data_IF_334109239654
#
_entry.id   IF_334109239654
#
_cell.length_a   1.000
_cell.length_b   1.000
_cell.length_c   1.000
_cell.angle_alpha   90.00
_cell.angle_beta   90.00
_cell.angle_gamma   90.00
#
_symmetry.space_group_name_H-M   'P 1'
#
loop_
_entity.id
_entity.type
_entity.pdbx_description
1 polymer ?
#
# COMPACT_ATOMS: atom_id res chain seq x y z
N UNK A 1 6.08 16.93 -4.44
CA UNK A 1 5.41 16.35 -4.80
C UNK A 1 5.70 15.96 -3.45
N UNK A 2 4.96 15.62 -2.73
CA UNK A 2 4.86 14.80 -1.41
C UNK A 2 4.04 13.20 -1.69
N UNK A 3 4.59 12.33 -1.71
CA UNK A 3 4.55 10.85 -1.48
C UNK A 3 3.73 10.34 -0.61
N UNK A 4 2.72 9.70 -1.04
CA UNK A 4 1.61 9.15 -0.32
C UNK A 4 2.23 8.08 0.75
N UNK A 5 1.77 8.22 2.16
CA UNK A 5 1.39 7.15 2.99
C UNK A 5 0.93 6.23 3.18
N UNK A 6 1.25 4.67 3.59
CA UNK A 6 0.46 4.14 3.42
C UNK A 6 -0.31 4.02 5.33
N UNK A 7 -1.90 3.53 4.10
CA UNK A 7 -2.55 3.51 6.08
C UNK A 7 -2.44 2.69 6.83
N UNK A 8 -2.30 2.94 8.43
CA UNK A 8 -2.60 2.18 9.36
C UNK A 8 -2.50 0.40 8.93
N UNK A 9 -4.09 0.33 8.61
CA UNK A 9 -4.11 -0.99 8.02
C UNK A 9 -3.15 -1.61 7.20
N UNK A 10 -2.91 -1.16 6.46
CA UNK A 10 -1.39 -1.50 5.28
C UNK A 10 -0.47 -1.75 5.92
N UNK A 11 0.31 -0.78 7.15
CA UNK A 11 1.37 -0.75 7.78
C UNK A 11 0.85 -2.22 8.84
N UNK A 12 -0.04 -2.36 9.32
CA UNK A 12 0.03 -3.89 10.36
C UNK A 12 -0.14 -4.81 9.17
N UNK A 13 -0.36 -5.03 7.97
CA UNK A 13 -0.74 -6.13 6.89
C UNK A 13 0.56 -6.38 6.48
N UNK A 14 1.81 -5.26 6.21
CA UNK A 14 3.10 -4.98 6.07
C UNK A 14 3.53 -6.08 6.95
N UNK A 15 3.56 -5.34 7.95
CA UNK A 15 4.27 -5.94 9.20
C UNK A 15 4.43 -7.77 9.57
N UNK A 16 3.13 -7.57 9.81
CA UNK A 16 2.66 -9.47 9.41
C UNK A 16 3.28 -10.16 8.27
N UNK A 17 3.57 -9.57 7.40
CA UNK A 17 3.97 -10.36 6.01
C UNK A 17 6.11 -10.44 6.14
N UNK A 18 6.35 -9.63 6.99
CA UNK A 18 7.57 -9.50 6.96
C UNK A 18 8.27 -8.28 6.69
N UNK A 19 7.45 -7.29 6.71
CA UNK A 19 8.31 -5.93 6.12
C UNK A 19 8.85 -5.22 7.06
N UNK A 20 10.52 -5.07 6.72
CA UNK A 20 11.21 -4.59 8.14
C UNK A 20 12.25 -3.24 7.61
N UNK A 21 11.96 -2.65 6.47
CA UNK A 21 12.62 -1.77 6.06
C UNK A 21 12.45 -0.51 7.16
N UNK A 22 13.88 -0.01 6.62
CA UNK A 22 13.77 1.75 7.65
C UNK A 22 12.49 2.61 7.35
N UNK A 23 11.31 2.99 8.19
CA UNK A 23 10.81 3.57 7.52
C UNK A 23 10.76 5.32 8.56
N UNK A 24 10.80 6.76 7.41
CA UNK A 24 10.93 7.47 8.33
C UNK A 24 10.16 7.99 9.54
N UNK A 25 8.84 7.08 9.16
CA UNK A 25 7.79 7.93 10.27
C UNK A 25 7.20 6.42 10.49
N UNK A 26 6.27 6.14 11.49
CA UNK A 26 5.92 5.38 12.14
C UNK A 26 3.89 5.60 12.33
N UNK A 27 2.76 4.98 12.59
CA UNK A 27 2.18 5.28 12.97
C UNK A 27 0.95 4.18 14.01
N UNK A 28 0.30 4.92 14.40
CA UNK A 28 -0.02 4.26 15.99
C UNK A 28 -1.44 3.98 16.15
N UNK A 29 -1.46 3.08 16.81
CA UNK A 29 -3.10 2.84 16.93
C UNK A 29 -3.91 3.73 16.77
N UNK A 30 -3.42 4.60 17.35
CA UNK A 30 -4.60 6.73 17.20
C UNK A 30 -4.63 6.94 15.59
N UNK A 31 -4.00 6.23 14.71
CA UNK A 31 -4.00 6.82 13.36
C UNK A 31 -2.89 8.23 13.43
N UNK A 32 -2.19 8.16 14.60
CA UNK A 32 -1.03 9.21 14.92
C UNK A 32 -0.02 8.99 13.99
N UNK A 33 0.86 10.13 12.90
CA UNK A 33 1.51 9.54 12.43
C UNK A 33 2.87 10.32 13.30
N UNK A 34 3.95 9.65 13.61
CA UNK A 34 5.15 10.61 14.30
C UNK A 34 6.17 10.53 13.16
N UNK A 35 7.31 11.09 13.20
CA UNK A 35 8.50 11.10 12.95
C UNK A 35 9.29 11.36 13.81
N UNK A 36 10.46 9.99 13.17
CA UNK A 36 11.14 8.87 14.45
C UNK A 36 12.75 9.34 14.27
N UNK A 37 12.89 10.60 13.41
CA UNK A 37 14.12 11.65 14.15
C UNK A 37 13.81 12.81 15.15
N UNK A 38 12.10 13.31 14.82
CA UNK A 38 12.04 14.25 15.74
C UNK A 38 11.34 13.93 17.09
N UNK A 39 11.21 12.15 17.38
CA UNK A 39 10.17 11.88 18.59
C UNK A 39 11.67 10.99 19.22
N UNK A 40 11.43 11.30 20.89
CA UNK A 40 12.69 10.27 21.41
C UNK A 40 11.81 9.17 22.18
N UNK A 41 10.35 9.34 22.14
CA UNK A 41 9.77 8.45 22.93
C UNK A 41 8.84 7.80 21.73
N UNK A 42 8.88 7.06 21.14
CA UNK A 42 7.98 6.22 19.99
C UNK A 42 6.33 5.80 21.12
N UNK A 43 5.23 6.09 20.50
CA UNK A 43 4.37 5.42 21.24
C UNK A 43 4.43 3.87 21.02
N UNK A 44 3.88 3.20 21.84
CA UNK A 44 4.27 1.66 22.32
C UNK A 44 2.92 1.21 21.01
N UNK A 45 3.14 0.01 20.45
CA UNK A 45 2.60 -0.46 19.32
C UNK A 45 2.15 0.41 18.09
N UNK A 46 3.11 0.83 17.82
CA UNK A 46 3.33 1.83 16.71
C UNK A 46 4.37 0.80 15.36
N UNK A 47 3.80 1.32 14.09
CA UNK A 47 4.25 0.49 13.06
C UNK A 47 4.66 1.49 11.97
N UNK A 48 5.98 0.71 11.48
CA UNK A 48 6.42 1.26 10.02
C UNK A 48 5.75 1.77 9.02
N UNK A 49 5.12 3.43 9.11
CA UNK A 49 4.87 3.52 7.67
C UNK A 49 5.70 3.94 6.47
N UNK A 50 5.39 3.15 5.45
CA UNK A 50 6.62 3.45 4.17
C UNK A 50 5.55 4.37 3.15
N UNK A 51 5.81 4.82 2.40
CA UNK A 51 5.77 5.89 1.05
C UNK A 51 4.90 4.25 0.53
N UNK A 52 3.53 4.62 -0.50
CA UNK A 52 3.19 3.85 -1.04
C UNK A 52 4.05 3.04 -2.47
N UNK A 53 4.59 3.86 -2.46
CA UNK A 53 6.07 3.36 -3.41
C UNK A 53 6.90 2.49 -3.50
N UNK A 54 7.17 2.98 -1.86
CA UNK A 54 8.17 2.06 -1.25
C UNK A 54 7.90 0.82 -1.41
N UNK A 55 6.38 0.38 -0.86
CA UNK A 55 5.28 -1.07 -0.38
C UNK A 55 5.18 -1.57 -1.69
N UNK A 56 5.02 -0.51 -2.62
CA UNK A 56 4.87 -1.55 -4.20
C UNK A 56 6.11 -2.05 -4.66
N UNK A 57 7.17 -1.52 -4.40
CA UNK A 57 8.74 -1.83 -4.67
C UNK A 57 8.93 -3.39 -3.70
N UNK A 58 8.88 -3.08 -2.65
CA UNK A 58 9.01 -4.16 -1.51
C UNK A 58 8.67 -5.44 -2.00
N UNK A 59 7.00 -5.04 -2.65
CA UNK A 59 6.05 -6.28 -2.69
C UNK A 59 6.89 -7.31 -3.97
N UNK A 60 7.12 -6.25 -5.38
CA UNK A 60 7.79 -6.64 -6.77
C UNK A 60 9.15 -6.97 -6.14
N UNK A 61 9.84 -6.92 -5.17
CA UNK A 61 11.56 -7.08 -5.01
C UNK A 61 11.19 -8.49 -3.91
N UNK A 62 10.61 -8.44 -3.28
CA UNK A 62 10.42 -9.47 -2.23
C UNK A 62 9.28 -10.88 -2.79
N UNK A 63 8.54 -10.58 -3.00
CA UNK A 63 6.78 -11.53 -3.05
C UNK A 63 6.76 -11.83 -4.98
N UNK A 64 7.77 -10.81 -5.73
CA UNK A 64 6.75 -10.85 -7.31
C UNK A 64 5.74 -10.47 -6.92
N UNK A 65 5.13 -9.54 -6.72
CA UNK A 65 3.87 -8.87 -6.99
C UNK A 65 4.13 -7.50 -7.33
N UNK A 66 3.22 -6.96 -8.33
CA UNK A 66 3.91 -5.66 -8.44
C UNK A 66 2.35 -5.34 -9.36
N UNK A 67 1.94 -4.22 -8.45
CA UNK A 67 0.05 -3.48 -8.15
C UNK A 67 0.20 -2.33 -9.78
N UNK A 68 -0.29 -2.63 -10.23
CA UNK A 68 -0.59 -1.79 -11.75
C UNK A 68 -1.77 -1.12 -11.66
N UNK A 69 -1.64 0.21 -11.70
CA UNK A 69 -2.72 1.41 -11.62
C UNK A 69 -3.01 1.81 -12.78
N UNK A 70 -4.45 2.07 -13.33
CA UNK A 70 -4.42 2.35 -14.82
C UNK A 70 -5.91 3.30 -14.31
N UNK A 71 -6.14 4.18 -15.25
CA UNK A 71 -7.15 5.65 -15.69
C UNK A 71 -7.85 5.06 -16.11
N UNK A 72 -9.30 5.17 -15.88
CA UNK A 72 -10.44 4.80 -16.73
C UNK A 72 -11.43 6.50 -16.82
N UNK A 73 -12.44 6.38 -17.26
CA UNK A 73 -13.33 7.27 -17.34
C UNK A 73 -13.90 7.81 -15.89
N UNK A 74 -13.91 6.50 -15.22
CA UNK A 74 -14.90 6.81 -14.10
C UNK A 74 -14.02 6.79 -12.68
N UNK A 75 -12.41 7.14 -13.12
CA UNK A 75 -11.19 6.79 -11.63
C UNK A 75 -10.24 6.14 -12.27
N UNK A 76 -10.01 5.43 -10.90
CA UNK A 76 -8.60 4.58 -11.21
C UNK A 76 -8.70 3.03 -10.45
N UNK A 77 -8.20 2.45 -11.17
CA UNK A 77 -8.25 1.01 -10.96
C UNK A 77 -6.89 0.46 -10.82
N UNK A 78 -6.97 -0.73 -10.12
CA UNK A 78 -5.36 -1.48 -10.41
C UNK A 78 -6.10 -3.29 -10.78
N UNK A 79 -4.62 -3.75 -10.66
CA UNK A 79 -4.32 -5.14 -11.14
C UNK A 79 -3.16 -5.41 -10.45
N UNK A 80 -3.32 -6.46 -10.17
CA UNK A 80 -1.85 -7.24 -10.01
C UNK A 80 -1.38 -8.25 -10.55
N UNK A 81 0.00 -8.70 -10.83
CA UNK A 81 0.51 -9.37 -11.39
C UNK A 81 1.78 -9.90 -11.28
N UNK A 82 2.26 -11.15 -11.85
CA UNK A 82 3.90 -11.11 -11.05
C UNK A 82 4.66 -9.91 -11.86
N UNK A 83 5.41 -10.14 -10.77
CA UNK A 83 6.62 -8.93 -11.70
C UNK A 83 7.43 -9.62 -12.19
N UNK A 84 7.99 -10.81 -12.27
CA UNK A 84 8.95 -11.08 -13.02
C UNK A 84 7.83 -11.51 -14.85
N UNK A 85 7.35 -11.48 -15.00
CA UNK A 85 6.97 -12.19 -15.64
C UNK A 85 5.29 -11.42 -16.39
N UNK A 86 4.64 -10.69 -15.71
CA UNK A 86 3.25 -9.56 -16.18
C UNK A 86 2.54 -10.86 -15.63
N UNK A 87 2.22 -12.23 -15.48
CA UNK A 87 0.96 -12.90 -15.37
C UNK A 87 0.39 -12.17 -14.42
N UNK A 88 -1.26 -12.40 -14.74
CA UNK A 88 -2.44 -11.76 -14.02
C UNK A 88 -2.65 -12.84 -12.66
N UNK A 89 -3.13 -11.62 -11.63
CA UNK A 89 -3.08 -12.47 -10.30
C UNK A 89 -4.77 -12.43 -10.09
N UNK A 90 -5.03 -11.05 -9.71
CA UNK A 90 -6.32 -10.32 -9.45
C UNK A 90 -6.36 -9.24 -9.83
N UNK A 91 -7.50 -8.42 -10.15
CA UNK A 91 -7.74 -7.23 -10.26
C UNK A 91 -8.79 -6.79 -9.31
N UNK A 92 -9.35 -5.48 -9.65
CA UNK A 92 -10.14 -4.66 -8.43
C UNK A 92 -11.12 -5.16 -8.72
N UNK A 93 -11.44 -5.99 -9.34
CA UNK A 93 -12.82 -6.98 -9.62
C UNK A 93 -14.30 -5.59 -8.98
N UNK A 94 -13.86 -4.30 -9.83
CA UNK A 94 -14.73 -3.04 -10.04
C UNK A 94 -15.41 -2.84 -8.37
N UNK A 95 -14.80 -3.29 -7.28
CA UNK A 95 -15.12 -2.89 -6.22
C UNK A 95 -14.98 -1.45 -5.68
N UNK A 96 -14.52 -0.41 -6.49
CA UNK A 96 -14.50 0.86 -6.08
C UNK A 96 -15.46 1.84 -5.72
N UNK A 97 -15.78 2.49 -5.36
CA UNK A 97 -16.61 3.32 -4.75
C UNK A 97 -17.82 3.76 -6.37
N UNK A 98 -16.95 4.12 -7.19
CA UNK A 98 -17.51 4.99 -8.58
C UNK A 98 -17.85 4.28 -9.33
N UNK A 99 -18.76 4.54 -10.21
CA UNK A 99 -19.67 3.31 -11.68
C UNK A 99 -18.05 2.78 -11.85
N UNK A 100 -18.16 1.46 -12.10
CA UNK A 100 -17.50 1.15 -12.78
C UNK A 100 -16.71 0.59 -12.15
N UNK A 101 -16.59 0.63 -10.72
CA UNK A 101 -15.73 0.32 -9.59
C UNK A 101 -14.71 0.67 -9.20
N UNK A 102 -14.14 2.03 -9.70
CA UNK A 102 -12.65 2.66 -9.73
C UNK A 102 -12.97 3.51 -8.61
N UNK A 103 -12.03 4.05 -8.27
CA UNK A 103 -11.55 4.99 -7.01
C UNK A 103 -11.29 6.22 -7.84
N UNK A 104 -11.83 7.55 -6.59
CA UNK A 104 -11.59 8.75 -7.41
C UNK A 104 -9.51 9.06 -7.70
N UNK A 105 -8.89 8.48 -6.66
CA UNK A 105 -7.25 8.96 -7.00
C UNK A 105 -6.57 7.75 -7.15
N UNK A 106 -5.70 7.98 -7.62
CA UNK A 106 -4.41 7.11 -7.99
C UNK A 106 -4.20 6.26 -6.73
N UNK A 107 -4.26 7.22 -5.72
CA UNK A 107 -3.20 6.56 -4.88
C UNK A 107 -4.51 5.77 -3.40
N UNK A 108 -6.04 5.79 -3.66
CA UNK A 108 -7.29 5.48 -3.35
C UNK A 108 -6.85 3.55 -3.88
N UNK A 109 -6.49 3.84 -4.94
CA UNK A 109 -6.72 2.40 -5.49
C UNK A 109 -5.58 1.89 -5.42
N UNK A 110 -4.21 2.54 -5.22
CA UNK A 110 -3.05 1.71 -5.39
C UNK A 110 -3.25 1.20 -3.57
N UNK A 111 -3.74 2.14 -2.64
CA UNK A 111 -4.00 1.99 -1.09
C UNK A 111 -4.79 0.04 -1.31
N UNK A 112 -5.68 0.11 -2.10
CA UNK A 112 -6.62 -1.01 -1.89
C UNK A 112 -5.96 -1.81 -3.03
N UNK A 113 -5.09 -1.75 -3.76
CA UNK A 113 -4.20 -2.91 -4.76
C UNK A 113 -3.19 -3.19 -3.64
N UNK A 114 -2.42 -2.80 -2.62
CA UNK A 114 -1.51 -2.80 -1.69
C UNK A 114 -2.24 -4.10 -0.60
N UNK A 115 -3.22 -3.84 -0.29
CA UNK A 115 -4.15 -4.74 1.28
C UNK A 115 -4.47 -6.11 -0.07
N UNK A 116 -5.11 -5.86 -0.86
CA UNK A 116 -5.46 -7.46 -1.80
C UNK A 116 -3.90 -7.86 -2.10
N UNK A 117 -2.76 -7.47 -2.49
CA UNK A 117 -1.46 -8.03 -2.90
C UNK A 117 -0.97 -8.53 -1.62
N UNK A 118 -1.01 -7.95 -0.14
CA UNK A 118 -0.32 -7.74 0.95
C UNK A 118 -2.17 -9.82 1.30
N UNK A 119 -2.79 -9.53 1.17
CA UNK A 119 -3.57 -10.84 1.18
C UNK A 119 -3.57 -11.96 0.52
N UNK A 120 -2.17 -11.98 -0.44
CA UNK A 120 -2.04 -13.14 -1.37
C UNK A 120 -0.49 -13.75 -0.91
N UNK A 121 -0.32 -13.04 -0.32
CA UNK A 121 1.21 -13.66 0.40
C UNK A 121 0.90 -14.25 2.12
#
# INVERSE_FOLDING_TARGET
>A
MTEELVTLDTAKMLREKGFNEYCRFVIGEDRVISDIISTWNLPPNSFPVPTQSIANKWLRETKNLHIEIYRSACGYGYAIVKANNGTWMKDDDAKGPNDGGNWDTYEEALEEGLQEALKLI
#
